data_IF_068064416211
#
_entry.id   IF_068064416211
#
_cell.length_a   1.000
_cell.length_b   1.000
_cell.length_c   1.000
_cell.angle_alpha   90.00
_cell.angle_beta   90.00
_cell.angle_gamma   90.00
#
_symmetry.space_group_name_H-M   'P 1'
#
loop_
_entity.id
_entity.type
_entity.pdbx_description
1 polymer ?
#
# COMPACT_ATOMS: atom_id res chain seq x y z
N UNK A 1 -1.80 39.43 -7.65
CA UNK A 1 -2.01 37.95 -7.36
C UNK A 1 -2.85 38.10 -6.01
N UNK A 2 -3.83 37.36 -5.73
CA UNK A 2 -4.95 37.78 -4.49
C UNK A 2 -4.19 36.88 -3.79
N UNK A 3 -3.81 37.88 -2.51
CA UNK A 3 -3.73 37.44 -1.29
C UNK A 3 -4.32 37.03 -0.29
N UNK A 4 -4.69 35.25 -0.01
CA UNK A 4 -5.69 34.94 0.87
C UNK A 4 -4.85 34.73 1.90
N UNK A 5 -5.80 35.15 2.82
CA UNK A 5 -5.42 34.83 4.12
C UNK A 5 -5.80 33.19 4.86
N UNK A 6 -4.20 32.86 4.46
CA UNK A 6 -3.75 31.24 4.28
C UNK A 6 -3.75 30.88 6.23
N UNK A 7 -3.27 31.79 6.94
CA UNK A 7 -2.98 31.74 8.42
C UNK A 7 -4.47 31.65 9.21
N UNK A 8 -4.89 32.70 8.93
CA UNK A 8 -6.90 32.02 9.61
C UNK A 8 -7.94 31.42 8.92
N UNK A 9 -7.54 30.94 8.26
CA UNK A 9 -8.38 29.42 7.40
C UNK A 9 -7.44 28.76 8.23
N UNK A 10 -6.19 28.32 8.10
CA UNK A 10 -5.98 27.43 8.98
C UNK A 10 -6.02 26.90 10.82
N UNK A 11 -5.43 28.02 10.91
CA UNK A 11 -6.19 28.33 12.53
C UNK A 11 -8.29 28.17 12.84
N UNK A 12 -8.70 28.48 11.94
CA UNK A 12 -9.97 28.07 11.96
C UNK A 12 -9.97 26.92 11.61
N UNK A 13 -9.54 26.26 10.52
CA UNK A 13 -9.87 24.91 10.34
C UNK A 13 -9.00 24.31 11.46
N UNK A 14 -8.57 24.03 12.22
CA UNK A 14 -7.33 24.01 13.47
C UNK A 14 -8.12 23.83 14.16
N UNK A 15 -9.09 24.71 14.81
CA UNK A 15 -10.17 24.81 16.18
C UNK A 15 -11.66 24.09 15.74
N UNK A 16 -12.06 23.80 14.64
CA UNK A 16 -12.96 22.67 14.48
C UNK A 16 -12.23 21.51 14.60
N UNK A 17 -11.18 21.02 13.59
CA UNK A 17 -10.70 19.69 14.51
C UNK A 17 -10.34 19.30 15.94
N UNK A 18 -9.81 20.21 16.81
CA UNK A 18 -9.47 20.18 18.15
C UNK A 18 -11.30 20.14 18.68
N UNK A 19 -12.19 20.54 18.29
CA UNK A 19 -13.73 20.69 19.14
C UNK A 19 -13.86 19.28 18.88
N UNK A 20 -13.40 18.85 17.27
CA UNK A 20 -14.25 17.83 16.77
C UNK A 20 -13.86 16.34 17.77
N UNK A 21 -12.28 16.05 17.91
CA UNK A 21 -11.42 15.31 18.64
C UNK A 21 -12.16 15.08 19.99
N UNK A 22 -12.39 16.54 20.65
CA UNK A 22 -12.83 16.52 22.54
C UNK A 22 -14.03 15.77 21.98
N UNK A 23 -14.98 16.34 21.47
CA UNK A 23 -16.11 15.81 20.97
C UNK A 23 -16.60 14.32 21.36
N UNK A 24 -15.88 13.72 20.18
CA UNK A 24 -15.87 12.31 19.95
C UNK A 24 -15.13 11.42 20.95
N UNK A 25 -14.53 11.66 22.29
CA UNK A 25 -13.72 11.11 23.35
C UNK A 25 -12.66 10.63 22.47
N UNK A 26 -12.46 10.45 21.61
CA UNK A 26 -10.88 9.90 21.06
C UNK A 26 -9.56 11.13 21.72
N UNK A 27 -9.39 10.22 22.81
CA UNK A 27 -7.81 10.62 23.42
C UNK A 27 -7.39 9.84 23.50
N UNK A 28 -6.95 9.90 21.73
CA UNK A 28 -5.40 8.87 21.22
C UNK A 28 -4.70 10.28 20.71
N UNK A 29 -3.04 9.56 20.99
CA UNK A 29 -2.00 10.44 20.78
C UNK A 29 -2.25 11.28 19.28
N UNK A 30 -1.91 12.77 19.58
CA UNK A 30 -2.23 13.39 18.43
C UNK A 30 -0.73 13.28 17.28
N UNK A 31 -1.39 12.40 16.18
CA UNK A 31 -0.49 11.87 15.13
C UNK A 31 -0.12 10.85 14.34
N UNK A 32 -1.09 9.63 15.16
CA UNK A 32 -1.01 8.68 14.64
C UNK A 32 -2.39 7.84 13.85
N UNK A 33 -1.88 7.73 12.82
CA UNK A 33 -3.12 7.69 11.66
C UNK A 33 -3.68 6.26 12.42
N UNK A 34 -4.72 5.95 12.31
CA UNK A 34 -5.77 5.22 13.11
C UNK A 34 -6.68 4.06 12.03
N UNK A 35 -6.70 4.71 10.58
CA UNK A 35 -7.06 3.45 9.52
C UNK A 35 -5.94 3.81 8.85
N UNK A 36 -6.47 2.47 8.09
CA UNK A 36 -5.56 2.32 6.66
C UNK A 36 -5.51 3.31 5.81
N UNK A 37 -4.83 3.92 4.75
CA UNK A 37 -4.92 4.34 3.77
C UNK A 37 -4.96 3.44 2.52
N UNK A 38 -6.23 4.13 1.97
CA UNK A 38 -6.53 3.76 0.60
C UNK A 38 -5.65 4.54 -0.73
N UNK A 39 -5.04 5.49 -0.39
CA UNK A 39 -3.62 5.55 -1.00
C UNK A 39 -2.74 4.71 -1.00
N UNK A 40 -1.59 4.89 -0.01
CA UNK A 40 -0.85 3.74 0.23
C UNK A 40 -1.38 2.03 0.02
N UNK A 41 -2.40 2.28 0.28
CA UNK A 41 -2.48 0.86 -0.51
C UNK A 41 -2.43 0.47 -2.33
N UNK A 42 -2.96 1.94 -2.68
CA UNK A 42 -2.81 1.31 -4.09
C UNK A 42 -1.59 1.69 -5.00
N UNK A 43 -1.02 2.40 -4.08
CA UNK A 43 0.77 2.41 -4.12
C UNK A 43 1.05 0.91 -4.20
N UNK A 44 0.89 0.50 -2.54
CA UNK A 44 1.70 -0.50 -2.21
C UNK A 44 1.43 -2.08 -3.43
N UNK A 45 0.05 -1.97 -3.91
CA UNK A 45 -0.46 -2.75 -4.87
C UNK A 45 0.28 -2.26 -6.52
N UNK A 46 0.38 -0.82 -6.65
CA UNK A 46 1.47 -0.75 -8.09
C UNK A 46 3.02 -1.13 -7.82
N UNK A 47 3.44 -1.22 -6.51
CA UNK A 47 4.85 -1.82 -6.14
C UNK A 47 4.71 -3.00 -6.20
N UNK A 48 3.49 -3.96 -6.26
CA UNK A 48 3.47 -5.16 -6.41
C UNK A 48 3.84 -5.76 -7.45
N UNK A 49 2.95 -5.21 -8.95
CA UNK A 49 2.54 -5.34 -9.99
C UNK A 49 3.85 -4.84 -10.80
N UNK A 50 4.71 -3.94 -10.39
CA UNK A 50 5.61 -3.55 -10.91
C UNK A 50 7.02 -4.79 -10.49
N UNK A 51 7.09 -4.95 -9.39
CA UNK A 51 8.04 -6.12 -9.05
C UNK A 51 7.78 -7.58 -9.52
N UNK A 52 6.66 -7.73 -9.94
CA UNK A 52 6.16 -9.00 -9.96
C UNK A 52 6.08 -8.86 -11.76
N UNK A 53 6.42 -8.21 -12.34
CA UNK A 53 5.99 -7.71 -14.00
C UNK A 53 7.09 -6.90 -14.39
N UNK A 54 8.33 -6.63 -14.01
CA UNK A 54 9.58 -5.86 -14.06
C UNK A 54 10.09 -5.22 -15.52
N UNK A 55 9.48 -5.76 -16.27
CA UNK A 55 10.19 -5.61 -17.75
C UNK A 55 8.83 -5.25 -18.56
N UNK A 56 7.41 -5.26 -17.87
CA UNK A 56 6.16 -4.75 -18.23
C UNK A 56 5.65 -3.59 -17.80
N UNK A 57 5.64 -3.19 -16.54
CA UNK A 57 5.12 -2.14 -15.55
C UNK A 57 6.23 -1.36 -14.79
N UNK A 58 7.85 -2.02 -14.84
CA UNK A 58 8.52 -0.84 -14.15
C UNK A 58 9.37 -0.02 -14.98
N UNK A 59 10.30 0.48 -14.49
CA UNK A 59 11.04 1.64 -15.22
C UNK A 59 11.37 1.48 -16.73
N UNK A 60 11.28 2.25 -17.50
CA UNK A 60 11.38 2.50 -19.05
C UNK A 60 13.01 1.75 -19.01
N UNK A 61 13.54 2.10 -18.49
CA UNK A 61 15.03 1.80 -18.69
C UNK A 61 15.71 0.35 -18.17
N UNK A 62 14.95 -0.17 -17.68
CA UNK A 62 15.29 -1.39 -17.36
C UNK A 62 15.72 -2.10 -18.09
N UNK A 63 16.90 -2.88 -17.24
CA UNK A 63 17.55 -3.93 -18.08
C UNK A 63 17.65 -5.55 -17.05
N UNK A 64 17.87 -6.53 -17.70
CA UNK A 64 18.23 -7.67 -16.77
C UNK A 64 19.00 -7.91 -15.60
N UNK A 65 20.35 -7.13 -16.13
CA UNK A 65 21.11 -7.41 -15.09
C UNK A 65 20.86 -6.70 -13.65
N UNK A 66 19.99 -5.55 -13.62
CA UNK A 66 19.85 -5.08 -12.57
C UNK A 66 17.90 -5.07 -12.00
N UNK A 67 17.39 -6.07 -12.65
CA UNK A 67 16.26 -6.68 -12.61
C UNK A 67 16.05 -7.05 -11.31
N UNK A 68 16.69 -7.89 -10.95
CA UNK A 68 16.36 -8.96 -9.57
C UNK A 68 16.73 -8.00 -8.17
N UNK A 69 17.93 -6.48 -8.85
CA UNK A 69 18.08 -5.39 -7.51
C UNK A 69 16.71 -4.77 -7.64
N UNK A 70 15.86 -4.36 -8.42
CA UNK A 70 14.95 -3.82 -8.40
C UNK A 70 13.51 -3.97 -7.82
N UNK A 71 13.46 -5.58 -8.11
CA UNK A 71 12.10 -6.28 -7.41
C UNK A 71 12.65 -6.91 -6.26
N UNK A 72 13.44 -7.07 -5.98
CA UNK A 72 14.21 -6.91 -4.70
C UNK A 72 13.67 -5.66 -3.70
N UNK A 73 14.17 -4.21 -3.56
CA UNK A 73 14.11 -3.14 -3.87
C UNK A 73 12.58 -3.16 -4.00
N UNK A 74 11.96 -2.96 -4.62
CA UNK A 74 10.28 -2.40 -4.88
C UNK A 74 9.36 -3.07 -3.73
N UNK A 75 9.52 -4.80 -3.77
CA UNK A 75 9.53 -5.89 -3.14
C UNK A 75 9.36 -5.45 -1.65
N UNK A 76 10.69 -5.32 -0.71
CA UNK A 76 10.80 -4.37 0.46
C UNK A 76 10.31 -3.49 0.91
N UNK A 77 9.70 -2.67 0.11
CA UNK A 77 9.29 -1.05 -0.16
C UNK A 77 7.74 -1.57 -0.15
N UNK A 78 7.47 -1.90 -0.62
CA UNK A 78 5.86 -2.76 -0.50
C UNK A 78 5.32 -3.23 0.52
N UNK A 79 6.06 -4.28 1.11
CA UNK A 79 5.90 -5.48 2.27
C UNK A 79 6.02 -4.39 3.49
N UNK A 80 7.02 -3.65 3.60
CA UNK A 80 6.76 -2.94 5.07
C UNK A 80 5.56 -1.80 4.98
N UNK A 81 5.41 -0.83 4.07
CA UNK A 81 4.17 -0.43 3.61
C UNK A 81 3.03 -1.13 4.33
N UNK A 82 2.78 -2.56 3.49
CA UNK A 82 2.30 -3.00 3.53
C UNK A 82 1.72 -3.58 5.25
N UNK A 83 2.81 -4.03 5.49
CA UNK A 83 2.85 -3.92 7.28
C UNK A 83 2.30 -2.46 8.09
N UNK A 84 2.75 -1.79 7.76
CA UNK A 84 2.30 -0.69 8.36
C UNK A 84 0.36 -0.31 7.97
N UNK A 85 -0.19 -0.70 7.07
CA UNK A 85 -1.33 -0.97 7.25
C UNK A 85 -1.92 -1.90 7.38
N UNK A 86 -1.45 -3.14 7.70
CA UNK A 86 -1.88 -4.48 8.58
C UNK A 86 -2.02 -4.13 9.83
N UNK A 87 -1.25 -3.56 10.71
CA UNK A 87 -0.95 -3.18 12.04
C UNK A 87 -2.10 -2.27 12.43
N UNK A 88 -1.97 -0.86 11.52
CA UNK A 88 -3.50 -0.30 11.66
C UNK A 88 -5.00 -0.47 11.93
N UNK A 89 -5.17 -2.11 10.79
CA UNK A 89 -6.34 -2.24 10.74
C UNK A 89 -6.61 -3.52 11.90
N UNK A 90 -5.23 -4.13 12.49
CA UNK A 90 -5.77 -4.84 13.43
C UNK A 90 -5.75 -4.16 14.84
N UNK A 91 -4.96 -3.42 14.90
CA UNK A 91 -5.20 -1.95 16.37
C UNK A 91 -6.52 -1.44 16.06
N UNK A 92 -7.42 -1.51 15.14
CA UNK A 92 -8.61 -0.81 15.12
C UNK A 92 -9.60 -2.38 16.27
N UNK A 93 -9.22 -3.28 15.26
CA UNK A 93 -10.23 -4.87 15.95
C UNK A 93 -9.67 -5.18 17.52
N UNK A 94 -8.79 -4.90 17.80
CA UNK A 94 -8.48 -5.32 19.13
C UNK A 94 -7.11 -4.44 19.20
N UNK A 95 -7.63 -3.36 19.76
CA UNK A 95 -6.87 -2.07 20.62
C UNK A 95 -5.87 -2.25 21.91
N UNK A 96 -6.04 -3.56 22.11
CA UNK A 96 -5.32 -3.58 23.54
C UNK A 96 -4.59 -4.75 23.79
N UNK A 97 -4.51 -5.97 22.30
CA UNK A 97 -3.67 -6.58 21.87
C UNK A 97 -1.96 -6.44 22.07
N UNK A 98 -0.99 -7.31 22.45
CA UNK A 98 0.22 -7.45 22.95
C UNK A 98 0.64 -8.14 21.75
N UNK A 99 -0.15 -8.96 20.97
CA UNK A 99 -0.28 -10.05 19.93
C UNK A 99 -0.05 -8.82 18.41
N UNK A 100 -0.93 -7.86 18.33
CA UNK A 100 -0.84 -7.42 16.94
C UNK A 100 0.39 -7.23 16.22
N UNK A 101 1.83 -7.06 16.79
CA UNK A 101 2.74 -7.27 15.83
C UNK A 101 3.34 -7.83 15.29
N UNK A 102 3.38 -9.02 16.12
CA UNK A 102 3.84 -10.54 15.67
C UNK A 102 2.83 -11.08 14.50
N UNK A 103 1.23 -10.22 14.68
CA UNK A 103 -0.29 -11.40 13.90
C UNK A 103 0.30 -10.46 12.60
N UNK A 104 0.40 -9.12 12.73
CA UNK A 104 0.62 -8.76 10.90
C UNK A 104 1.98 -9.13 10.65
N UNK A 105 3.17 -9.23 11.38
CA UNK A 105 4.63 -9.40 10.56
C UNK A 105 4.29 -11.12 9.61
N UNK A 106 3.46 -11.93 10.98
CA UNK A 106 3.12 -13.14 10.33
C UNK A 106 2.42 -13.37 9.14
N UNK A 107 1.04 -12.24 8.68
CA UNK A 107 0.23 -12.13 7.54
C UNK A 107 1.19 -11.71 6.33
N UNK A 108 1.92 -10.60 6.73
CA UNK A 108 2.21 -10.33 5.78
C UNK A 108 3.80 -11.05 5.26
N UNK A 109 4.29 -12.14 6.14
CA UNK A 109 5.45 -12.73 5.69
C UNK A 109 4.64 -14.31 4.62
N UNK A 110 3.84 -14.71 5.48
CA UNK A 110 2.75 -15.59 4.46
C UNK A 110 2.02 -15.42 3.23
N UNK A 111 1.37 -13.80 3.03
CA UNK A 111 1.35 -13.00 2.04
C UNK A 111 3.04 -13.11 0.66
N UNK A 112 3.82 -12.35 1.55
CA UNK A 112 5.22 -12.36 0.71
C UNK A 112 5.34 -13.64 -0.04
N UNK A 113 5.08 -14.74 0.89
CA UNK A 113 5.77 -16.01 0.62
C UNK A 113 5.19 -16.84 -0.58
N UNK A 114 3.62 -16.28 -1.03
CA UNK A 114 2.63 -16.32 -1.94
C UNK A 114 2.91 -15.77 -3.36
N UNK A 115 3.66 -14.87 -3.19
CA UNK A 115 3.82 -13.81 -4.49
C UNK A 115 4.52 -14.62 -5.60
N UNK A 116 5.69 -15.79 -5.41
CA UNK A 116 5.92 -16.62 -6.52
C UNK A 116 4.78 -17.30 -7.31
N UNK A 117 3.77 -18.27 -6.15
CA UNK A 117 2.62 -18.56 -6.92
C UNK A 117 2.18 -17.65 -7.83
N UNK A 118 1.33 -16.94 -6.92
CA UNK A 118 0.41 -15.52 -7.44
C UNK A 118 0.82 -15.41 -8.66
N UNK A 119 2.64 -15.06 -8.94
CA UNK A 119 2.89 -14.92 -10.42
C UNK A 119 3.04 -15.62 -11.56
N UNK A 120 2.91 -16.94 -11.05
CA UNK A 120 2.31 -17.92 -11.98
C UNK A 120 1.66 -17.99 -12.38
N UNK A 121 0.80 -17.82 -11.27
CA UNK A 121 -1.18 -18.18 -11.53
C UNK A 121 -1.95 -16.92 -12.95
N UNK A 122 -1.16 -15.71 -12.88
CA UNK A 122 -1.00 -15.25 -13.27
C UNK A 122 -0.83 -15.23 -14.98
N UNK A 123 0.43 -15.59 -14.81
CA UNK A 123 0.77 -15.94 -16.23
C UNK A 123 -0.36 -16.62 -16.92
N UNK A 124 -0.87 -17.61 -16.23
CA UNK A 124 -1.54 -18.46 -16.70
C UNK A 124 -3.34 -16.94 -17.12
N UNK A 125 -3.32 -16.37 -16.60
CA UNK A 125 -4.81 -15.65 -16.47
C UNK A 125 -4.22 -14.39 -17.82
N UNK A 126 -2.76 -14.39 -18.50
CA UNK A 126 -2.61 -13.50 -19.36
C UNK A 126 -2.45 -14.49 -20.76
N UNK A 127 -2.26 -15.58 -20.55
CA UNK A 127 -2.40 -16.62 -21.71
C UNK A 127 -4.06 -16.90 -21.85
N UNK A 128 -4.84 -17.01 -21.01
CA UNK A 128 -6.37 -16.85 -20.85
C UNK A 128 -6.87 -15.62 -21.66
N UNK A 129 -6.69 -14.60 -20.93
CA UNK A 129 -6.95 -13.32 -21.92
C UNK A 129 -6.42 -13.12 -23.39
N UNK A 130 -5.25 -13.43 -23.83
CA UNK A 130 -4.60 -13.67 -25.10
C UNK A 130 -5.40 -14.93 -25.71
N UNK A 131 -5.53 -15.60 -25.35
CA UNK A 131 -6.35 -17.08 -26.01
C UNK A 131 -8.05 -16.43 -26.48
N UNK A 132 -8.55 -15.89 -25.33
CA UNK A 132 -9.99 -15.41 -25.16
C UNK A 132 -10.06 -14.13 -25.87
N UNK A 133 -9.12 -13.63 -26.67
CA UNK A 133 -9.45 -12.40 -27.44
C UNK A 133 -8.76 -12.46 -28.89
N UNK A 134 -9.31 -12.98 -29.79
CA UNK A 134 -9.20 -12.78 -31.66
C UNK A 134 -8.26 -11.46 -32.01
N UNK A 135 -8.81 -10.35 -31.31
CA UNK A 135 -8.32 -8.78 -31.49
C UNK A 135 -6.57 -8.69 -30.74
N UNK A 136 -6.25 -9.48 -30.16
CA UNK A 136 -5.08 -9.58 -28.75
C UNK A 136 -3.95 -10.28 -29.90
N UNK A 137 -3.04 -9.98 -30.24
CA UNK A 137 -1.59 -9.47 -31.13
C UNK A 137 -0.49 -10.35 -30.45
N UNK A 138 -0.34 -9.85 -29.07
CA UNK A 138 1.25 -10.43 -28.47
C UNK A 138 0.81 -10.61 -27.09
N UNK A 139 1.51 -11.15 -26.65
CA UNK A 139 1.78 -11.79 -24.71
C UNK A 139 2.32 -10.44 -23.92
#
# INVERSE_FOLDING_TARGET
>A
MAAFDLEGVVRALDGIRAQWRTSQQRAREPGEREFPSREALADIFDKFKRALFPMRLGPVDMRHESENFYVGYTLDAALRSLLEQARLELRRHAPADAGVEEHAAAIVRRFAAALPDVRRLLDSDVLAAYHGDPAARSV
#
